data_IF_626592226361
#
_entry.id   IF_626592226361
#
_cell.length_a   1.000
_cell.length_b   1.000
_cell.length_c   1.000
_cell.angle_alpha   90.00
_cell.angle_beta   90.00
_cell.angle_gamma   90.00
#
_symmetry.space_group_name_H-M   'P 1'
#
loop_
_entity.id
_entity.type
_entity.pdbx_description
1 polymer ?
#
# COMPACT_ATOMS: atom_id res chain seq x y z
N UNK A 1 5.58 -14.08 3.66
CA UNK A 1 5.52 -13.06 3.40
C UNK A 1 6.49 -12.03 3.79
N UNK A 2 6.67 -11.36 3.28
CA UNK A 2 7.68 -10.13 4.74
C UNK A 2 6.79 -8.60 3.23
N UNK A 3 6.87 -7.79 4.46
CA UNK A 3 6.69 -6.62 4.83
C UNK A 3 7.55 -5.73 3.47
N UNK A 4 7.11 -5.15 2.72
CA UNK A 4 7.69 -4.26 1.49
C UNK A 4 7.81 -2.80 1.86
N UNK A 5 6.61 -2.08 1.87
CA UNK A 5 6.39 -0.83 2.35
C UNK A 5 5.41 -0.80 3.04
N UNK A 6 4.48 0.14 3.62
CA UNK A 6 3.20 0.58 3.88
C UNK A 6 2.96 1.86 3.50
N UNK A 7 1.64 1.79 2.87
CA UNK A 7 0.76 3.40 2.77
C UNK A 7 -0.15 3.85 3.47
N UNK A 8 0.61 4.67 4.04
CA UNK A 8 -0.27 6.22 4.92
C UNK A 8 -0.53 7.06 4.11
N UNK A 9 -1.99 6.71 4.14
CA UNK A 9 -3.03 7.78 3.89
C UNK A 9 -2.83 9.03 4.33
N UNK A 10 -3.04 10.47 3.44
CA UNK A 10 -3.03 11.75 3.97
C UNK A 10 -4.33 12.07 4.56
N UNK A 11 -5.38 11.51 3.61
CA UNK A 11 -6.71 11.86 4.05
C UNK A 11 -7.62 10.53 4.28
N UNK A 12 -8.42 10.40 4.24
CA UNK A 12 -10.11 9.35 4.05
C UNK A 12 -10.15 9.29 2.83
N UNK A 13 -9.83 8.08 2.34
CA UNK A 13 -10.26 7.87 0.89
C UNK A 13 -10.60 6.20 0.57
N UNK A 14 -11.47 5.78 -0.52
CA UNK A 14 -12.18 4.93 -1.32
C UNK A 14 -11.56 4.65 -2.59
N UNK A 15 -10.91 3.33 -2.74
CA UNK A 15 -10.23 3.04 -4.05
C UNK A 15 -10.81 1.29 -4.31
N UNK A 16 -11.83 1.13 -5.22
CA UNK A 16 -11.94 0.01 -5.64
C UNK A 16 -13.09 -0.83 -4.64
N UNK A 17 -13.84 0.27 -3.92
CA UNK A 17 -14.65 -0.11 -2.85
C UNK A 17 -13.93 -0.03 -1.70
N UNK A 18 -12.58 -0.41 -1.40
CA UNK A 18 -11.61 -0.17 -0.62
C UNK A 18 -11.23 0.85 0.26
N UNK A 19 -11.37 0.94 1.59
CA UNK A 19 -11.63 1.93 2.31
C UNK A 19 -9.74 2.05 2.96
N UNK A 20 -9.31 3.26 3.39
CA UNK A 20 -8.29 4.18 3.66
C UNK A 20 -8.42 5.22 4.35
N UNK A 21 -8.40 4.65 5.60
CA UNK A 21 -8.30 6.34 6.39
C UNK A 21 -7.29 6.57 7.15
N UNK A 22 -7.05 8.03 6.77
CA UNK A 22 -6.00 8.81 7.11
C UNK A 22 -5.37 8.06 8.39
N UNK A 23 -3.79 8.67 8.21
CA UNK A 23 -3.29 8.00 9.07
C UNK A 23 -2.98 6.97 9.69
N UNK A 24 -3.46 5.98 9.24
CA UNK A 24 -3.50 4.04 9.55
C UNK A 24 -2.48 3.74 8.56
N UNK A 25 -1.91 2.83 8.97
CA UNK A 25 -0.89 2.27 8.47
C UNK A 25 -0.96 1.06 7.75
N UNK A 26 -1.49 1.08 6.03
CA UNK A 26 -1.84 -0.10 5.01
C UNK A 26 -0.49 -1.47 4.92
N UNK A 27 -0.02 -2.19 5.48
CA UNK A 27 1.08 -2.95 4.82
C UNK A 27 0.70 -3.45 3.04
N UNK A 28 2.00 -3.48 2.40
CA UNK A 28 2.18 -3.72 1.29
C UNK A 28 3.16 -5.20 1.56
N UNK A 29 2.54 -6.31 1.40
CA UNK A 29 3.35 -7.35 1.67
C UNK A 29 4.14 -7.44 -0.51
N UNK A 30 5.28 -7.91 0.08
CA UNK A 30 5.77 -8.98 -1.17
C UNK A 30 5.75 -10.23 -0.63
N UNK A 31 5.74 -11.47 -1.82
CA UNK A 31 5.69 -12.55 -1.80
C UNK A 31 6.02 -13.32 -3.64
N UNK A 32 7.13 -13.61 -3.58
CA UNK A 32 7.95 -14.13 -5.05
C UNK A 32 7.37 -12.82 -5.59
N UNK A 33 7.10 -12.92 -6.84
CA UNK A 33 6.60 -11.34 -8.14
C UNK A 33 5.98 -10.63 -8.10
N UNK A 34 4.82 -11.03 -6.50
CA UNK A 34 3.74 -10.34 -6.33
C UNK A 34 3.55 -9.22 -5.04
N UNK A 35 2.86 -8.35 -5.05
CA UNK A 35 3.00 -7.47 -4.02
C UNK A 35 1.04 -7.50 -3.41
N UNK A 36 0.95 -7.73 -2.15
CA UNK A 36 -0.51 -7.63 -1.86
C UNK A 36 -0.79 -6.16 -0.79
N UNK A 37 -1.35 -5.63 -1.11
CA UNK A 37 -1.67 -4.51 -0.52
C UNK A 37 -3.05 -5.01 0.41
N UNK A 38 -2.93 -4.50 1.50
CA UNK A 38 -3.89 -5.21 2.99
C UNK A 38 -4.56 -3.64 2.94
N UNK A 39 -6.39 -3.43 3.19
CA UNK A 39 -6.79 -2.61 2.96
C UNK A 39 -8.07 -2.95 4.18
N UNK A 40 -8.92 -2.22 4.90
CA UNK A 40 -9.50 -2.69 6.16
C UNK A 40 -10.56 -3.80 5.55
N UNK A 41 -11.50 -4.15 4.07
CA UNK A 41 -12.14 -4.65 3.91
C UNK A 41 -11.86 -5.34 2.35
N UNK A 42 -10.46 -5.47 2.15
CA UNK A 42 -9.93 -6.52 1.77
C UNK A 42 -8.46 -5.92 1.06
N UNK A 43 -8.18 -6.80 -0.49
CA UNK A 43 -6.80 -6.90 -0.91
C UNK A 43 -6.52 -6.30 -2.16
N UNK A 44 -5.51 -5.62 -2.55
CA UNK A 44 -5.07 -6.10 -3.91
C UNK A 44 -4.00 -6.57 -3.92
N UNK A 45 -3.71 -6.89 -4.78
CA UNK A 45 -2.86 -8.14 -5.49
C UNK A 45 -1.98 -7.48 -6.75
N UNK A 46 -0.97 -7.53 -7.07
CA UNK A 46 0.03 -6.56 -7.84
C UNK A 46 0.64 -6.59 -8.58
N UNK A 47 0.87 -6.62 -9.66
CA UNK A 47 2.30 -6.92 -10.43
C UNK A 47 3.27 -5.66 -9.69
N UNK A 48 4.64 -5.86 -9.81
CA UNK A 48 5.78 -5.00 -9.65
C UNK A 48 5.21 -3.80 -10.46
N UNK A 49 5.23 -3.82 -11.18
CA UNK A 49 4.44 -2.61 -12.54
C UNK A 49 3.33 -1.91 -11.62
N UNK A 50 2.10 -2.92 -11.42
CA UNK A 50 0.74 -2.39 -10.63
C UNK A 50 1.00 -1.67 -9.88
N UNK A 51 2.01 -1.90 -8.83
CA UNK A 51 2.60 -1.44 -7.42
C UNK A 51 2.99 0.08 -7.78
N UNK A 52 4.08 0.23 -8.35
CA UNK A 52 5.03 1.59 -8.92
C UNK A 52 3.54 2.41 -9.80
N UNK A 53 2.89 2.00 -10.53
CA UNK A 53 1.49 3.02 -11.06
C UNK A 53 0.89 3.12 -9.87
N UNK A 54 0.25 2.31 -9.27
CA UNK A 54 -0.40 2.71 -8.07
C UNK A 54 -0.10 3.75 -7.01
N UNK A 55 1.57 3.71 -6.81
CA UNK A 55 2.29 4.75 -5.90
C UNK A 55 2.12 5.84 -6.63
N UNK A 56 2.44 6.04 -7.69
CA UNK A 56 2.66 7.01 -8.57
C UNK A 56 1.14 7.61 -8.86
N UNK A 57 0.02 6.89 -8.87
CA UNK A 57 -1.41 7.86 -8.81
C UNK A 57 -1.78 8.22 -7.93
N UNK A 58 -1.26 7.47 -6.40
CA UNK A 58 -1.43 7.56 -5.14
C UNK A 58 -0.54 8.80 -4.60
N UNK A 59 0.26 8.96 -5.37
CA UNK A 59 1.58 10.09 -4.74
C UNK A 59 0.77 11.70 -3.86
N UNK A 60 -0.43 11.99 -4.08
CA UNK A 60 -1.00 12.87 -3.42
C UNK A 60 -1.71 12.53 -2.49
N UNK A 61 -2.05 11.59 -2.35
CA UNK A 61 -3.48 10.79 -1.15
C UNK A 61 -2.70 10.14 -0.34
N UNK A 62 -1.54 8.93 -0.27
CA UNK A 62 -0.76 8.42 0.33
C UNK A 62 0.33 9.27 0.22
N UNK A 63 1.38 8.89 1.46
CA UNK A 63 2.59 8.57 1.95
C UNK A 63 3.35 6.96 1.86
N UNK A 64 4.40 6.66 1.40
CA UNK A 64 4.74 5.08 0.98
C UNK A 64 6.02 5.63 2.20
N UNK A 65 6.40 4.84 3.00
CA UNK A 65 6.86 4.59 4.52
C UNK A 65 7.33 3.10 4.23
N UNK A 66 8.77 2.94 3.65
CA UNK A 66 9.66 1.72 3.62
C UNK A 66 9.87 1.15 4.75
N UNK A 67 9.95 0.01 4.89
CA UNK A 67 10.46 -0.31 5.98
C UNK A 67 11.48 -0.35 6.02
N UNK A 68 12.17 0.79 7.17
CA UNK A 68 13.78 0.94 7.76
C UNK A 68 13.71 -0.28 8.13
N UNK A 69 15.68 -0.98 7.66
CA UNK A 69 15.94 -1.70 8.26
C UNK A 69 16.03 -1.31 9.60
N UNK A 70 15.26 -2.25 10.50
CA UNK A 70 15.85 -2.46 11.30
C UNK A 70 17.08 -3.45 11.72
N UNK A 71 18.28 -2.47 11.62
CA UNK A 71 19.42 -2.63 11.79
C UNK A 71 20.00 -1.36 12.75
#
# INVERSE_FOLDING_TARGET
MKIYCYFVPKYTFVAERRVFKVGEEYPVYIQEDYFTLVAENGEFNLTKKGLDETVKNWKDAVKVKMEADNV
#
